data_IF_560681589202
#
_entry.id   IF_560681589202
#
_cell.length_a   1.000
_cell.length_b   1.000
_cell.length_c   1.000
_cell.angle_alpha   90.00
_cell.angle_beta   90.00
_cell.angle_gamma   90.00
#
_symmetry.space_group_name_H-M   'P 1'
#
loop_
_entity.id
_entity.type
_entity.pdbx_description
1 polymer ?
#
# COMPACT_ATOMS: atom_id res chain seq x y z
N UNK A 1 -16.25 -7.07 3.59
CA UNK A 1 -16.20 -7.20 2.34
C UNK A 1 -16.49 -8.62 2.10
N UNK A 2 -15.82 -9.64 2.55
CA UNK A 2 -15.90 -11.45 2.88
C UNK A 2 -17.01 -11.72 3.30
N UNK A 3 -17.38 -11.70 4.77
CA UNK A 3 -18.58 -12.12 5.08
C UNK A 3 -20.03 -11.72 4.40
N UNK A 4 -20.11 -10.38 3.59
CA UNK A 4 -20.95 -9.93 2.67
C UNK A 4 -21.13 -11.12 1.72
N UNK A 5 -19.29 -11.23 0.90
CA UNK A 5 -19.86 -11.88 -0.54
C UNK A 5 -20.20 -13.51 -0.15
N UNK A 6 -19.69 -13.91 1.24
CA UNK A 6 -19.95 -15.43 1.49
C UNK A 6 -21.64 -15.47 2.05
N UNK A 7 -22.37 -14.53 2.21
CA UNK A 7 -23.93 -14.50 2.83
C UNK A 7 -24.34 -14.40 1.20
N UNK A 8 -23.76 -13.68 -0.01
CA UNK A 8 -24.20 -13.58 -0.97
C UNK A 8 -24.10 -15.15 -1.95
N UNK A 9 -22.94 -15.82 -1.79
CA UNK A 9 -23.05 -17.08 -1.67
C UNK A 9 -23.68 -18.25 -1.19
N UNK A 10 -24.07 -18.13 -0.22
CA UNK A 10 -24.92 -18.87 0.34
C UNK A 10 -26.28 -18.66 0.19
N UNK A 11 -26.82 -17.43 -0.31
CA UNK A 11 -27.93 -17.48 -0.93
C UNK A 11 -28.45 -18.03 -2.35
N UNK A 12 -27.29 -17.82 -3.31
CA UNK A 12 -27.62 -18.19 -4.41
C UNK A 12 -27.18 -19.40 -4.73
N UNK A 13 -26.44 -20.32 -3.47
CA UNK A 13 -26.72 -21.85 -3.07
C UNK A 13 -27.33 -22.59 -2.34
N UNK A 14 -28.15 -21.31 -1.81
CA UNK A 14 -29.74 -21.78 -1.62
C UNK A 14 -29.34 -22.81 0.16
N UNK A 15 -28.58 -22.13 1.00
CA UNK A 15 -27.70 -22.76 1.97
C UNK A 15 -28.68 -21.52 3.12
N UNK A 16 -29.44 -22.63 4.01
CA UNK A 16 -30.73 -22.02 5.08
C UNK A 16 -29.71 -21.39 6.00
N UNK A 17 -29.88 -19.31 6.38
CA UNK A 17 -29.60 -18.68 7.39
C UNK A 17 -28.57 -18.95 8.39
N UNK A 18 -30.06 -20.18 8.73
CA UNK A 18 -30.04 -21.02 9.81
C UNK A 18 -29.10 -22.08 10.17
N UNK A 19 -28.39 -22.63 8.95
CA UNK A 19 -27.40 -23.24 8.83
C UNK A 19 -25.83 -22.68 8.98
N UNK A 20 -25.67 -21.69 8.51
CA UNK A 20 -24.17 -21.13 8.25
C UNK A 20 -24.27 -19.52 9.12
N UNK A 21 -24.11 -19.30 10.39
CA UNK A 21 -23.76 -18.01 10.87
C UNK A 21 -22.28 -17.59 10.27
N UNK A 22 -22.81 -16.26 8.74
CA UNK A 22 -21.51 -15.99 8.40
C UNK A 22 -20.54 -15.18 9.50
N UNK A 23 -20.70 -15.50 10.88
CA UNK A 23 -20.14 -14.26 11.65
C UNK A 23 -18.36 -14.24 11.48
N UNK A 24 -17.53 -13.04 12.24
CA UNK A 24 -16.70 -13.12 12.16
C UNK A 24 -16.05 -14.18 13.02
N UNK A 25 -16.41 -15.28 13.59
CA UNK A 25 -16.07 -16.49 14.29
C UNK A 25 -15.75 -17.50 13.15
N UNK A 26 -16.90 -17.08 12.43
CA UNK A 26 -16.63 -18.27 11.21
C UNK A 26 -15.65 -17.87 10.14
N UNK A 27 -16.06 -16.83 10.09
CA UNK A 27 -14.52 -16.34 9.21
C UNK A 27 -13.04 -16.62 9.32
N UNK A 28 -12.59 -16.19 11.14
CA UNK A 28 -12.04 -16.80 11.53
C UNK A 28 -11.39 -18.16 11.40
N UNK A 29 -12.32 -18.72 11.89
CA UNK A 29 -12.25 -20.54 11.73
C UNK A 29 -12.09 -21.30 9.95
N UNK A 30 -12.92 -20.41 9.34
CA UNK A 30 -12.55 -20.95 8.10
C UNK A 30 -11.24 -20.47 7.75
N UNK A 31 -10.75 -19.08 7.98
CA UNK A 31 -9.32 -18.67 7.48
C UNK A 31 -8.19 -19.79 8.04
N UNK A 32 -8.29 -20.45 9.69
CA UNK A 32 -7.50 -21.08 10.10
C UNK A 32 -7.54 -22.59 9.59
N UNK A 33 -8.70 -23.01 9.23
CA UNK A 33 -9.04 -24.53 8.51
C UNK A 33 -8.14 -24.43 7.43
N UNK A 34 -8.45 -23.62 6.90
CA UNK A 34 -8.03 -23.65 4.72
C UNK A 34 -6.54 -22.95 5.11
N UNK A 35 -5.91 -22.81 6.31
CA UNK A 35 -4.52 -21.87 6.45
C UNK A 35 -3.84 -20.42 5.87
N UNK A 36 -5.24 -20.16 5.67
CA UNK A 36 -5.56 -18.50 5.07
C UNK A 36 -4.69 -17.67 6.13
N UNK A 37 -3.69 -17.09 5.59
CA UNK A 37 -2.91 -15.98 6.29
C UNK A 37 -2.56 -14.81 5.37
N UNK A 38 -2.71 -13.84 6.21
CA UNK A 38 -2.16 -12.70 5.63
C UNK A 38 -0.56 -12.63 5.83
N UNK A 39 0.12 -12.40 4.43
CA UNK A 39 1.24 -12.59 4.25
C UNK A 39 2.08 -11.07 4.26
N UNK A 40 2.52 -10.42 4.79
CA UNK A 40 3.13 -9.32 4.98
C UNK A 40 4.66 -9.80 4.25
N UNK A 41 4.58 -8.55 2.83
CA UNK A 41 5.33 -8.89 1.97
C UNK A 41 6.10 -7.02 1.71
N UNK A 42 7.00 -6.73 3.10
CA UNK A 42 7.59 -5.01 3.10
C UNK A 42 9.07 -5.40 2.64
N UNK A 43 9.43 -4.85 1.86
CA UNK A 43 10.36 -5.09 1.25
C UNK A 43 11.47 -3.09 1.15
N UNK A 44 10.43 -2.47 1.66
CA UNK A 44 11.58 -0.62 1.18
C UNK A 44 11.56 0.12 2.70
N UNK A 45 10.84 -0.54 3.64
CA UNK A 45 10.91 -0.19 5.27
C UNK A 45 12.25 -0.39 5.97
N UNK A 46 13.38 -1.22 5.05
CA UNK A 46 14.41 -1.75 6.18
C UNK A 46 15.46 -0.72 5.56
N UNK A 47 15.81 0.39 4.52
CA UNK A 47 16.98 0.68 3.88
C UNK A 47 16.65 2.58 4.65
N UNK A 48 16.04 3.05 5.07
CA UNK A 48 15.81 4.45 5.76
C UNK A 48 16.75 4.80 7.01
N UNK A 49 17.96 5.66 6.98
CA UNK A 49 18.66 5.94 7.91
C UNK A 49 17.61 7.20 8.68
N UNK A 50 17.29 6.62 9.79
CA UNK A 50 16.63 8.04 10.72
C UNK A 50 17.45 8.71 11.15
N UNK A 51 18.38 8.49 11.97
CA UNK A 51 19.49 9.37 12.39
C UNK A 51 20.35 10.26 11.39
N UNK A 52 20.45 10.68 9.91
CA UNK A 52 20.82 10.78 9.04
C UNK A 52 19.67 12.08 8.71
N UNK A 53 18.49 11.15 8.91
CA UNK A 53 17.06 11.92 8.20
C UNK A 53 17.11 13.42 9.78
N UNK A 54 17.15 12.70 10.41
CA UNK A 54 16.61 13.77 11.74
C UNK A 54 18.08 15.30 11.99
N UNK A 55 19.68 14.85 11.57
CA UNK A 55 20.43 16.01 11.36
C UNK A 55 19.75 15.98 10.11
N UNK A 56 19.28 15.98 8.99
CA UNK A 56 19.49 16.80 8.10
C UNK A 56 17.97 18.04 8.42
N UNK A 57 16.94 17.54 9.26
CA UNK A 57 16.00 18.62 9.16
C UNK A 57 16.54 20.01 9.64
N UNK A 58 17.17 19.50 10.61
CA UNK A 58 18.10 20.85 11.52
C UNK A 58 18.53 22.31 10.84
N UNK A 59 19.65 21.33 9.74
CA UNK A 59 20.35 22.05 8.74
C UNK A 59 19.12 22.58 7.46
N UNK A 60 18.02 22.10 7.36
CA UNK A 60 17.05 22.29 6.77
C UNK A 60 16.70 23.62 6.71
N UNK A 61 15.75 23.65 8.24
CA UNK A 61 14.76 24.74 8.88
C UNK A 61 15.54 25.75 9.14
N UNK A 62 17.35 25.99 9.43
CA UNK A 62 18.32 26.86 8.93
C UNK A 62 18.32 27.31 7.84
N UNK A 63 18.52 26.84 6.83
CA UNK A 63 18.40 27.04 5.23
C UNK A 63 17.31 28.36 4.80
N UNK A 64 16.51 27.23 5.25
CA UNK A 64 14.75 27.90 5.25
C UNK A 64 14.47 29.12 5.96
N UNK A 65 15.27 29.32 7.09
CA UNK A 65 15.02 30.68 8.06
C UNK A 65 16.03 31.44 7.99
N UNK A 66 17.36 31.71 7.43
CA UNK A 66 18.60 32.67 7.00
C UNK A 66 18.05 33.05 5.52
N UNK A 67 17.47 32.16 5.02
CA UNK A 67 17.22 32.78 3.64
C UNK A 67 16.01 33.32 3.30
N UNK A 68 15.05 33.08 4.26
CA UNK A 68 13.42 33.69 4.39
C UNK A 68 12.74 33.24 3.93
N UNK A 69 12.59 31.94 3.06
CA UNK A 69 11.88 30.76 1.93
C UNK A 69 10.84 30.84 2.80
N UNK A 70 9.63 31.31 1.67
CA UNK A 70 8.10 31.01 1.77
C UNK A 70 7.70 29.80 1.67
N UNK A 71 7.15 28.86 1.94
CA UNK A 71 6.44 27.97 1.55
C UNK A 71 6.35 27.44 0.22
N UNK A 72 5.99 28.52 -0.31
CA UNK A 72 5.76 28.81 -2.35
C UNK A 72 7.01 28.31 -2.73
N UNK A 73 8.43 28.74 -2.55
CA UNK A 73 9.52 29.14 -3.06
C UNK A 73 10.68 27.21 -2.34
N UNK A 74 9.86 26.69 -1.53
CA UNK A 74 10.13 25.31 -1.07
C UNK A 74 9.61 24.31 -1.89
N UNK A 75 10.68 23.58 -3.12
CA UNK A 75 10.16 22.44 -3.87
C UNK A 75 10.83 21.31 -3.45
N UNK A 76 9.78 20.47 -3.26
CA UNK A 76 10.46 18.30 -3.32
C UNK A 76 10.06 18.07 -5.17
N UNK A 77 10.98 17.23 -5.36
CA UNK A 77 10.97 16.59 -6.62
C UNK A 77 11.42 15.14 -6.05
N UNK A 78 10.69 13.99 -6.43
CA UNK A 78 10.87 12.64 -6.35
C UNK A 78 10.39 11.90 -7.33
N UNK A 79 11.26 10.86 -8.08
CA UNK A 79 10.45 9.57 -8.73
C UNK A 79 10.03 8.53 -8.00
N UNK A 80 8.49 8.56 -8.30
CA UNK A 80 7.79 7.22 -7.69
C UNK A 80 7.29 5.89 -8.93
N UNK A 81 7.02 5.10 -8.28
CA UNK A 81 6.85 3.81 -9.69
C UNK A 81 5.57 3.41 -9.41
N UNK A 82 4.43 3.82 -10.20
CA UNK A 82 2.90 3.52 -10.25
C UNK A 82 3.13 2.18 -11.22
N UNK A 83 3.00 1.36 -9.76
CA UNK A 83 2.45 -0.36 -10.24
C UNK A 83 1.15 -0.77 -10.83
N UNK A 84 0.88 -0.08 -12.01
CA UNK A 84 -0.90 -0.55 -12.56
C UNK A 84 -1.13 -1.72 -12.66
N UNK A 85 -0.35 -2.41 -13.17
CA UNK A 85 -0.41 -4.38 -13.24
C UNK A 85 -0.25 -5.37 -11.89
N UNK A 86 0.17 -4.31 -10.49
CA UNK A 86 0.66 -5.50 -9.84
C UNK A 86 -0.73 -5.83 -8.84
N UNK A 87 -0.58 -7.08 -8.92
CA UNK A 87 -1.15 -7.82 -7.72
C UNK A 87 -0.84 -7.27 -6.66
N UNK A 88 -2.26 -7.07 -5.32
CA UNK A 88 -1.77 -6.92 -4.30
C UNK A 88 -0.49 -7.39 -2.95
N UNK A 89 0.00 -6.91 -2.53
CA UNK A 89 1.32 -7.01 -1.68
C UNK A 89 0.61 -7.97 -1.03
N UNK A 90 -0.37 -8.27 -0.32
CA UNK A 90 -0.70 -9.73 0.47
C UNK A 90 -2.21 -10.08 0.06
N UNK A 91 -1.60 -11.39 -0.35
CA UNK A 91 -3.35 -12.23 -0.96
C UNK A 91 -3.31 -13.28 0.12
N UNK A 92 -4.30 -13.44 0.06
CA UNK A 92 -5.09 -14.87 1.14
C UNK A 92 -4.56 -16.44 0.02
N UNK A 93 -3.86 -17.09 0.79
CA UNK A 93 -3.27 -18.09 0.23
C UNK A 93 -3.48 -18.93 1.06
N UNK A 94 -3.46 -20.64 0.59
CA UNK A 94 -3.04 -22.10 1.17
C UNK A 94 -1.68 -21.86 1.12
N UNK A 95 -1.14 -22.50 2.09
CA UNK A 95 -0.03 -22.56 2.20
C UNK A 95 0.98 -23.23 1.22
N UNK A 96 0.00 -24.30 0.63
CA UNK A 96 0.03 -25.39 -0.55
C UNK A 96 0.15 -24.92 -1.73
N UNK A 97 -0.30 -24.07 -1.86
CA UNK A 97 -0.70 -23.34 -3.44
C UNK A 97 -0.01 -22.49 -3.88
N UNK A 98 1.21 -21.74 -2.97
CA UNK A 98 2.52 -20.66 -3.50
C UNK A 98 3.36 -20.95 -4.50
N UNK A 99 2.56 -20.86 -5.72
CA UNK A 99 3.65 -20.47 -6.64
C UNK A 99 3.81 -19.24 -6.31
N UNK A 100 5.00 -18.81 -6.28
CA UNK A 100 5.27 -17.07 -6.13
C UNK A 100 5.33 -16.57 -7.69
N UNK A 101 4.60 -16.59 -8.58
CA UNK A 101 4.55 -16.05 -9.71
C UNK A 101 5.38 -14.92 -9.58
N UNK A 102 6.60 -14.89 -10.13
CA UNK A 102 7.57 -13.47 -10.35
C UNK A 102 6.09 -12.40 -10.99
N UNK A 103 6.49 -11.55 -9.67
CA UNK A 103 5.17 -10.00 -9.83
C UNK A 103 5.56 -9.29 -11.17
N UNK A 104 5.19 -9.20 -12.39
CA UNK A 104 5.10 -8.48 -13.24
C UNK A 104 5.02 -7.26 -12.53
N UNK A 105 6.41 -6.45 -12.36
CA UNK A 105 6.56 -5.15 -11.92
C UNK A 105 6.85 -4.07 -13.12
N UNK A 106 5.38 -4.39 -13.86
CA UNK A 106 4.99 -3.00 -14.45
C UNK A 106 4.94 -1.84 -14.09
N UNK A 107 5.59 -1.12 -13.91
CA UNK A 107 5.70 0.04 -13.58
C UNK A 107 5.57 1.30 -14.59
N UNK A 108 4.89 2.44 -14.25
CA UNK A 108 4.64 3.68 -15.10
C UNK A 108 5.96 4.74 -14.28
N UNK A 109 6.92 5.15 -14.59
CA UNK A 109 7.37 6.05 -13.86
C UNK A 109 7.03 7.45 -13.86
N UNK A 110 6.78 8.02 -12.69
CA UNK A 110 6.33 9.17 -12.60
C UNK A 110 7.22 9.99 -11.43
N UNK A 111 7.63 11.29 -12.25
CA UNK A 111 8.25 12.44 -11.81
C UNK A 111 7.37 13.34 -11.04
N UNK A 112 7.29 13.57 -9.99
CA UNK A 112 6.48 14.84 -9.36
C UNK A 112 7.88 15.64 -8.74
N UNK A 113 6.99 17.32 -9.12
CA UNK A 113 7.67 17.95 -8.32
C UNK A 113 6.26 18.90 -7.37
N UNK A 114 6.81 19.39 -6.21
CA UNK A 114 5.36 20.07 -5.55
C UNK A 114 6.44 20.96 -4.51
N UNK A 115 5.55 22.27 -4.72
CA UNK A 115 5.72 23.70 -3.55
C UNK A 115 5.33 22.68 -1.52
N UNK A 116 5.92 23.29 -1.10
CA UNK A 116 5.56 23.02 0.65
C UNK A 116 4.24 23.27 0.73
N UNK A 117 3.47 24.67 -0.17
CA UNK A 117 2.13 24.98 -0.27
C UNK A 117 1.02 24.05 -0.58
N UNK A 118 1.34 23.26 -1.75
CA UNK A 118 0.86 22.09 -2.77
C UNK A 118 0.03 23.22 -3.70
N UNK A 119 0.37 24.38 -3.80
CA UNK A 119 -0.60 25.03 -4.68
C UNK A 119 0.32 24.70 -6.32
N UNK A 120 1.12 24.22 -6.44
CA UNK A 120 1.81 23.56 -7.74
C UNK A 120 2.43 22.71 -8.35
N UNK A 121 1.46 21.35 -8.12
CA UNK A 121 1.84 20.06 -8.82
C UNK A 121 2.45 20.17 -10.08
N UNK A 122 3.09 19.54 -10.10
CA UNK A 122 3.51 18.78 -11.82
C UNK A 122 3.84 17.58 -11.94
N UNK A 123 3.39 16.41 -12.30
CA UNK A 123 3.32 15.74 -13.29
C UNK A 123 3.64 15.11 -14.41
N UNK A 124 5.11 14.49 -14.67
CA UNK A 124 5.57 14.59 -15.52
C UNK A 124 5.82 12.65 -15.81
N UNK A 125 5.11 11.98 -16.49
CA UNK A 125 4.73 10.50 -16.90
C UNK A 125 5.90 10.11 -18.12
N UNK A 126 6.87 9.52 -17.25
CA UNK A 126 7.92 8.91 -18.54
C UNK A 126 7.09 7.67 -19.10
N UNK A 127 6.98 7.02 -20.36
CA UNK A 127 6.63 6.32 -21.17
C UNK A 127 6.77 5.21 -21.74
#
# INVERSE_FOLDING_TARGET
MIVEKAKKFGQDLVVAESECNYSDGWLRNFKFRHGIRRLDVTGETLSANQNSAGKYKDEFEKIVTDNGLTPEQIYNADETGLLWRCLPTSTLGEKSSLRVSKKTKTRLTVFMWLNASGNTPVLLCDR
#
